data_IF_468599812591
#
_entry.id   IF_468599812591
#
_cell.length_a   1.000
_cell.length_b   1.000
_cell.length_c   1.000
_cell.angle_alpha   90.00
_cell.angle_beta   90.00
_cell.angle_gamma   90.00
#
_symmetry.space_group_name_H-M   'P 1'
#
loop_
_entity.id
_entity.type
_entity.pdbx_description
1 polymer ?
#
# COMPACT_ATOMS: atom_id res chain seq x y z
N UNK A 1 41.96 19.13 -1.55
CA UNK A 1 41.10 17.86 -0.83
C UNK A 1 40.32 18.66 -0.02
N UNK A 2 38.67 18.94 0.02
CA UNK A 2 37.81 19.69 0.55
C UNK A 2 37.00 19.03 1.30
N UNK A 3 36.66 18.80 2.80
CA UNK A 3 36.11 18.28 3.30
C UNK A 3 34.42 18.78 3.34
N UNK A 4 33.80 17.97 2.37
CA UNK A 4 32.43 18.35 2.61
C UNK A 4 31.86 18.01 3.34
N UNK A 5 31.40 18.83 4.22
CA UNK A 5 30.34 18.92 5.31
C UNK A 5 29.14 19.33 4.77
N UNK A 6 28.19 18.51 4.23
CA UNK A 6 26.89 18.50 3.70
C UNK A 6 26.17 17.72 5.03
N UNK A 7 25.63 18.72 6.11
CA UNK A 7 24.54 18.31 6.58
C UNK A 7 23.65 18.36 5.54
N UNK A 8 22.84 17.67 5.06
CA UNK A 8 21.65 17.43 4.17
C UNK A 8 20.65 17.31 5.76
N UNK A 9 20.28 18.56 5.64
CA UNK A 9 18.68 18.98 6.61
C UNK A 9 17.54 17.75 5.81
N UNK A 10 17.28 16.69 6.80
CA UNK A 10 16.11 15.64 6.88
C UNK A 10 15.17 16.97 6.25
N UNK A 11 14.77 17.53 5.29
CA UNK A 11 13.89 18.55 4.53
C UNK A 11 12.47 18.66 5.07
N UNK A 12 12.17 19.21 6.04
CA UNK A 12 10.86 19.02 6.68
C UNK A 12 10.08 19.07 6.00
N UNK A 13 9.17 17.52 5.62
CA UNK A 13 8.37 16.88 5.24
C UNK A 13 7.52 17.84 4.80
N UNK A 14 7.01 18.77 3.73
CA UNK A 14 5.66 19.28 3.61
C UNK A 14 4.26 18.82 3.59
N UNK A 15 4.24 17.97 3.90
CA UNK A 15 2.99 16.95 4.28
C UNK A 15 2.96 16.73 6.08
N UNK A 16 1.46 17.19 6.72
CA UNK A 16 1.39 17.28 8.03
C UNK A 16 1.03 15.80 8.19
N UNK A 17 1.38 14.73 9.00
CA UNK A 17 1.43 13.25 9.55
C UNK A 17 0.53 13.63 11.28
N UNK A 18 -0.04 12.93 11.56
CA UNK A 18 -0.58 11.50 10.64
C UNK A 18 -1.76 11.91 9.45
N UNK A 19 -1.77 11.13 8.47
CA UNK A 19 -2.81 10.76 7.74
C UNK A 19 -3.73 9.81 8.06
N UNK A 20 -5.12 9.93 8.10
CA UNK A 20 -6.18 9.25 8.16
C UNK A 20 -6.61 8.60 7.19
N UNK A 21 -7.04 7.44 6.80
CA UNK A 21 -7.80 6.62 5.88
C UNK A 21 -8.46 5.81 6.56
N UNK A 22 -9.96 5.55 6.15
CA UNK A 22 -10.65 4.31 6.56
C UNK A 22 -10.80 3.47 5.06
N UNK A 23 -10.24 2.09 4.58
CA UNK A 23 -10.66 1.50 3.71
C UNK A 23 -11.42 0.42 3.94
N UNK A 24 -12.12 0.10 2.97
CA UNK A 24 -12.49 -1.72 3.18
C UNK A 24 -12.10 -2.51 2.67
N UNK A 25 -11.69 -4.13 3.22
CA UNK A 25 -10.83 -4.77 2.75
C UNK A 25 -11.72 -5.92 1.72
N UNK A 26 -10.89 -5.70 0.55
CA UNK A 26 -12.15 -6.22 -0.76
C UNK A 26 -10.92 -7.75 -0.78
N UNK A 27 -11.99 -8.70 -1.92
CA UNK A 27 -11.28 -9.55 -2.54
C UNK A 27 -10.72 -9.42 -3.66
N UNK A 28 -9.42 -9.71 -4.02
CA UNK A 28 -8.51 -9.71 -5.44
C UNK A 28 -8.03 -10.75 -5.89
N UNK A 29 -7.79 -11.20 -6.77
CA UNK A 29 -7.38 -11.75 -7.82
C UNK A 29 -6.11 -12.30 -7.51
N UNK A 30 -5.94 -13.79 -7.21
CA UNK A 30 -4.45 -14.32 -6.83
C UNK A 30 -3.75 -13.81 -8.48
N UNK A 31 -3.06 -12.56 -8.74
CA UNK A 31 -2.74 -12.66 -10.40
C UNK A 31 -1.41 -13.98 -10.42
N UNK A 32 -1.53 -15.13 -10.82
CA UNK A 32 -0.80 -15.74 -11.49
C UNK A 32 -0.67 -14.54 -12.63
N UNK A 33 0.49 -14.64 -13.14
CA UNK A 33 1.43 -14.12 -14.41
C UNK A 33 0.46 -14.67 -15.48
N UNK A 34 -0.67 -13.90 -16.16
CA UNK A 34 -1.61 -13.94 -17.26
C UNK A 34 -0.53 -14.67 -18.07
N UNK A 35 -0.80 -15.80 -18.42
CA UNK A 35 -0.20 -16.66 -19.56
C UNK A 35 -1.20 -16.19 -21.02
N UNK A 36 -0.39 -15.24 -21.88
CA UNK A 36 -1.31 -14.95 -22.93
C UNK A 36 -1.30 -15.95 -23.61
N UNK A 37 -2.66 -16.44 -23.56
CA UNK A 37 -2.61 -17.35 -24.88
C UNK A 37 -2.71 -16.75 -26.22
N UNK A 38 -1.71 -16.48 -26.85
CA UNK A 38 -1.90 -16.11 -28.42
C UNK A 38 -0.45 -15.43 -29.05
N UNK A 39 0.15 -15.89 -29.59
CA UNK A 39 1.40 -15.48 -30.17
C UNK A 39 1.52 -13.73 -30.80
N UNK A 40 1.55 -12.92 -30.02
CA UNK A 40 1.72 -11.59 -30.49
C UNK A 40 1.94 -11.08 -29.36
N UNK A 41 2.30 -9.69 -29.51
CA UNK A 41 2.09 -8.58 -28.92
C UNK A 41 0.87 -7.57 -28.36
N UNK A 42 0.19 -7.77 -27.25
CA UNK A 42 -0.70 -7.06 -27.11
C UNK A 42 -0.32 -5.52 -26.51
N UNK A 43 -0.43 -4.59 -26.90
CA UNK A 43 -0.45 -3.18 -26.09
C UNK A 43 -1.64 -3.26 -25.33
N UNK A 44 -1.69 -2.48 -24.41
CA UNK A 44 -2.95 -2.08 -23.69
C UNK A 44 -2.39 -0.93 -23.01
N UNK A 45 -2.93 0.42 -22.86
CA UNK A 45 -2.32 1.12 -22.36
C UNK A 45 -2.59 1.41 -20.54
N UNK A 46 -2.07 0.89 -20.13
CA UNK A 46 -2.00 0.72 -18.14
C UNK A 46 -1.71 1.90 -17.37
N UNK A 47 -3.02 2.44 -16.83
CA UNK A 47 -3.04 3.69 -15.90
C UNK A 47 -2.18 3.30 -14.43
N UNK A 48 -1.05 2.98 -14.63
CA UNK A 48 -0.52 3.13 -13.03
C UNK A 48 -0.87 3.32 -11.94
N UNK A 49 -1.18 3.32 -10.91
CA UNK A 49 -1.27 3.46 -9.81
C UNK A 49 -0.76 2.83 -8.24
N UNK A 50 0.20 3.69 -7.17
CA UNK A 50 0.72 2.74 -6.50
C UNK A 50 -0.18 1.79 -5.59
N UNK A 51 -0.25 0.56 -5.68
CA UNK A 51 -1.22 -0.26 -4.81
C UNK A 51 -0.69 -1.29 -4.02
N UNK A 52 -0.84 -1.19 -2.78
CA UNK A 52 -0.51 -2.64 -1.60
C UNK A 52 -1.55 -3.91 -1.75
N UNK A 53 -0.96 -4.90 -1.67
CA UNK A 53 -1.98 -5.91 -2.02
C UNK A 53 -1.35 -7.15 -1.00
N UNK A 54 -1.80 -6.95 -0.06
CA UNK A 54 -1.71 -7.79 1.42
C UNK A 54 -2.23 -9.35 1.34
N UNK A 55 -1.40 -10.43 1.25
CA UNK A 55 -1.65 -11.27 0.96
C UNK A 55 -1.15 -12.66 2.80
N UNK A 56 -2.40 -13.52 2.47
CA UNK A 56 -1.90 -14.57 3.81
C UNK A 56 -2.43 -15.15 4.30
N UNK A 57 -2.85 -15.89 4.54
CA UNK A 57 -3.75 -16.99 5.45
C UNK A 57 -3.93 -16.39 7.19
N UNK A 58 -2.54 -15.47 7.21
CA UNK A 58 -2.55 -15.02 8.69
C UNK A 58 -3.74 -14.07 8.50
N UNK A 59 -4.32 -13.25 7.40
CA UNK A 59 -5.16 -12.32 7.24
C UNK A 59 -6.55 -12.33 8.18
N UNK A 60 -6.88 -13.41 7.73
CA UNK A 60 -8.18 -13.81 8.33
C UNK A 60 -8.50 -13.91 10.06
N UNK A 61 -6.98 -14.77 9.85
CA UNK A 61 -6.57 -14.97 11.89
C UNK A 61 -6.56 -13.27 12.70
N UNK A 62 -6.16 -12.80 12.12
CA UNK A 62 -6.18 -11.43 12.81
C UNK A 62 -7.03 -10.81 12.64
N UNK A 63 -8.66 -10.85 11.93
CA UNK A 63 -9.32 -10.55 11.39
C UNK A 63 -9.90 -9.47 10.63
N UNK A 64 -8.75 -9.82 9.58
CA UNK A 64 -8.77 -8.87 8.36
C UNK A 64 -9.81 -9.59 7.26
N UNK A 65 -10.89 -10.07 7.64
CA UNK A 65 -12.14 -10.47 6.51
C UNK A 65 -12.72 -9.57 5.48
N UNK A 66 -13.24 -10.43 4.58
CA UNK A 66 -13.31 -9.17 3.47
C UNK A 66 -15.00 -8.60 3.76
N UNK A 67 -15.00 -7.55 3.68
CA UNK A 67 -15.63 -6.15 3.72
C UNK A 67 -15.78 -5.51 5.20
N UNK A 68 -14.46 -5.90 5.92
CA UNK A 68 -14.26 -5.46 7.07
C UNK A 68 -13.54 -4.19 6.67
N UNK A 69 -13.91 -3.10 8.00
CA UNK A 69 -13.33 -2.19 7.46
C UNK A 69 -12.18 -1.67 8.62
N UNK A 70 -11.25 -1.21 7.86
CA UNK A 70 -9.68 -0.56 8.43
C UNK A 70 -9.47 0.51 8.42
N UNK A 71 -8.77 0.97 9.71
CA UNK A 71 -7.96 2.27 9.62
C UNK A 71 -6.57 2.10 9.29
N UNK A 72 -6.03 3.31 8.31
CA UNK A 72 -4.80 3.76 7.77
C UNK A 72 -4.65 4.79 8.51
N UNK A 73 -3.49 4.72 9.53
CA UNK A 73 -2.38 5.70 9.57
C UNK A 73 -1.44 5.70 9.25
N UNK A 74 -1.00 6.79 8.29
CA UNK A 74 0.35 6.64 7.65
C UNK A 74 1.00 8.14 8.89
N UNK A 75 2.25 7.34 9.09
CA UNK A 75 3.31 8.81 9.57
C UNK A 75 4.34 8.69 8.81
N UNK A 76 5.36 9.40 9.42
CA UNK A 76 6.51 9.46 8.55
C UNK A 76 7.69 8.30 8.58
N UNK A 77 7.72 7.11 7.31
CA UNK A 77 8.40 5.94 7.33
C UNK A 77 7.51 4.79 7.72
N UNK A 78 6.57 5.19 8.38
CA UNK A 78 5.22 3.85 8.83
C UNK A 78 4.30 4.08 8.40
N UNK A 79 3.70 2.91 8.03
CA UNK A 79 2.07 2.60 7.68
C UNK A 79 1.41 1.33 8.72
N UNK A 80 0.68 1.76 9.59
CA UNK A 80 -0.06 1.57 10.93
C UNK A 80 -1.52 1.08 10.32
N UNK A 81 -1.75 -0.81 9.91
CA UNK A 81 -3.16 -0.99 9.74
C UNK A 81 -3.53 -1.39 10.91
N UNK A 82 -5.01 -0.91 10.84
CA UNK A 82 -5.92 -1.65 12.55
C UNK A 82 -7.21 -1.54 12.07
N UNK A 83 -7.83 -2.73 12.39
CA UNK A 83 -9.33 -3.32 12.46
C UNK A 83 -9.87 -1.86 13.48
N UNK A 84 -11.05 -1.28 12.38
CA UNK A 84 -12.11 -0.32 13.05
C UNK A 84 -12.69 -1.10 13.86
N UNK A 85 -12.68 -0.82 15.31
CA UNK A 85 -13.51 -0.85 16.36
C UNK A 85 -14.91 -0.47 16.15
N UNK A 86 -16.02 -1.34 16.03
CA UNK A 86 -17.27 -0.74 15.64
C UNK A 86 -17.50 0.65 16.88
N UNK A 87 -18.42 1.24 16.44
CA UNK A 87 -18.99 2.21 17.43
C UNK A 87 -19.86 1.48 18.70
#
# INVERSE_FOLDING_TARGET
MAEYHHTSEPGSAKVKYPIYRQLTVVETVCESAVKVRGVGINYAPVKLEPCLVLRGKWLHKAGFTVGQKVSIIINQGEMNIRLKQGD
#
